data_IF_163248879310
#
_entry.id   IF_163248879310
#
_cell.length_a   1.000
_cell.length_b   1.000
_cell.length_c   1.000
_cell.angle_alpha   90.00
_cell.angle_beta   90.00
_cell.angle_gamma   90.00
#
_symmetry.space_group_name_H-M   'P 1'
#
loop_
_entity.id
_entity.type
_entity.pdbx_description
1 polymer ?
#
# COMPACT_ATOMS: atom_id res chain seq x y z
N UNK A 1 -25.39 -18.85 3.66
CA UNK A 1 -24.39 -18.11 4.65
C UNK A 1 -23.18 -17.95 3.53
N UNK A 2 -22.69 -19.52 2.70
CA UNK A 2 -21.88 -18.96 1.68
C UNK A 2 -21.60 -17.63 0.27
N UNK A 3 -22.93 -17.52 -0.02
CA UNK A 3 -22.90 -16.59 -1.14
C UNK A 3 -23.28 -14.62 -0.42
N UNK A 4 -23.00 -15.20 0.65
CA UNK A 4 -22.42 -13.43 1.92
C UNK A 4 -21.56 -13.25 1.89
N UNK A 5 -20.79 -14.58 2.10
CA UNK A 5 -19.39 -14.34 2.15
C UNK A 5 -18.36 -13.77 1.30
N UNK A 6 -18.80 -14.57 0.36
CA UNK A 6 -18.24 -14.03 -0.92
C UNK A 6 -18.18 -13.19 -1.62
N UNK A 7 -19.94 -12.15 -1.46
CA UNK A 7 -19.47 -11.03 -1.94
C UNK A 7 -19.19 -10.44 -0.89
N UNK A 8 -18.69 -10.51 0.63
CA UNK A 8 -17.85 -9.70 1.49
C UNK A 8 -16.41 -10.03 0.87
N UNK A 9 -15.94 -11.44 0.74
CA UNK A 9 -14.55 -11.52 0.33
C UNK A 9 -14.02 -10.65 -0.99
N UNK A 10 -15.02 -10.75 -2.21
CA UNK A 10 -15.08 -9.79 -3.15
C UNK A 10 -15.04 -7.97 -3.23
N UNK A 11 -15.91 -7.52 -2.41
CA UNK A 11 -15.65 -6.23 -1.84
C UNK A 11 -14.05 -5.98 -1.14
N UNK A 12 -14.04 -6.99 -0.13
CA UNK A 12 -12.51 -6.22 0.36
C UNK A 12 -11.67 -6.75 -0.30
N UNK A 13 -11.59 -7.49 -1.64
CA UNK A 13 -10.65 -7.82 -2.72
C UNK A 13 -10.91 -6.05 -3.55
N UNK A 14 -12.12 -5.84 -4.25
CA UNK A 14 -12.03 -4.18 -4.52
C UNK A 14 -11.57 -3.23 -4.05
N UNK A 15 -11.21 -3.04 -2.46
CA UNK A 15 -11.18 -2.31 -1.90
C UNK A 15 -9.70 -2.18 -1.84
N UNK A 16 -9.31 -3.37 -1.63
CA UNK A 16 -7.78 -3.89 -1.30
C UNK A 16 -7.33 -3.63 -2.63
N UNK A 17 -7.83 -3.68 -3.86
CA UNK A 17 -7.26 -3.45 -5.18
C UNK A 17 -7.19 -1.79 -5.46
N UNK A 18 -8.25 -1.03 -5.12
CA UNK A 18 -8.20 0.31 -4.97
C UNK A 18 -6.89 0.86 -4.39
N UNK A 19 -6.57 0.53 -3.07
CA UNK A 19 -5.65 0.83 -2.62
C UNK A 19 -4.18 0.73 -2.65
N UNK A 20 -4.23 -0.48 -3.58
CA UNK A 20 -2.73 -0.44 -4.04
C UNK A 20 -2.61 -0.15 -5.42
N UNK A 21 -3.86 0.18 -6.39
CA UNK A 21 -3.79 1.06 -7.21
C UNK A 21 -3.22 2.71 -6.70
N UNK A 22 -3.52 3.41 -5.72
CA UNK A 22 -3.45 4.51 -4.78
C UNK A 22 -1.98 4.37 -4.70
N UNK A 23 -1.79 3.31 -3.84
CA UNK A 23 0.07 3.44 -3.80
C UNK A 23 0.62 3.35 -4.61
N UNK A 24 0.65 2.88 -6.06
CA UNK A 24 1.07 3.07 -7.34
C UNK A 24 1.35 4.56 -7.41
N UNK A 25 0.23 5.34 -7.74
CA UNK A 25 -0.06 6.61 -8.11
C UNK A 25 0.61 7.37 -6.95
N UNK A 26 0.74 7.28 -5.88
CA UNK A 26 1.50 8.11 -5.04
C UNK A 26 3.11 7.65 -5.27
N UNK A 27 3.56 6.52 -5.21
CA UNK A 27 4.94 5.98 -5.51
C UNK A 27 4.71 6.88 -6.85
N UNK A 28 4.11 6.59 -8.25
CA UNK A 28 4.77 7.55 -9.09
C UNK A 28 5.05 9.05 -9.47
N UNK A 29 4.28 9.61 -8.61
CA UNK A 29 3.83 11.22 -7.67
C UNK A 29 5.50 11.48 -7.38
N UNK A 30 5.40 10.47 -6.36
CA UNK A 30 7.42 10.71 -5.67
C UNK A 30 7.91 10.56 -6.35
N UNK A 31 8.19 9.72 -7.60
CA UNK A 31 9.15 9.36 -8.18
C UNK A 31 9.37 10.63 -10.03
N UNK A 32 8.23 10.75 -10.21
CA UNK A 32 8.09 11.74 -11.40
C UNK A 32 8.70 12.98 -11.29
N UNK A 33 8.92 13.41 -10.17
CA UNK A 33 9.31 14.72 -9.78
C UNK A 33 10.59 15.25 -8.91
N UNK A 34 10.93 14.06 -8.90
CA UNK A 34 12.32 13.88 -8.47
C UNK A 34 13.35 14.68 -9.19
N UNK A 35 14.33 15.80 -8.36
CA UNK A 35 15.42 16.44 -9.31
C UNK A 35 16.84 15.83 -9.02
N UNK A 36 17.21 15.73 -10.41
CA UNK A 36 18.57 14.77 -10.72
C UNK A 36 19.61 15.54 -9.71
N UNK A 37 20.70 14.96 -8.95
CA UNK A 37 21.24 15.61 -8.10
C UNK A 37 22.56 15.62 -8.65
N UNK A 38 22.68 14.19 -9.17
CA UNK A 38 24.34 13.87 -9.44
C UNK A 38 24.17 12.24 -10.40
N UNK A 39 25.39 12.04 -11.13
CA UNK A 39 25.71 11.33 -11.72
C UNK A 39 27.04 10.55 -11.00
N UNK A 40 27.20 9.48 -10.76
CA UNK A 40 28.49 8.53 -10.56
C UNK A 40 28.25 7.88 -11.65
N UNK A 41 30.04 7.67 -12.30
CA UNK A 41 29.84 6.72 -13.26
C UNK A 41 31.41 6.21 -12.75
N UNK A 42 31.07 4.93 -12.29
CA UNK A 42 32.02 3.83 -12.32
C UNK A 42 32.38 3.30 -13.79
N UNK A 43 33.38 2.47 -13.49
CA UNK A 43 33.69 1.64 -14.84
C UNK A 43 33.32 0.78 -15.13
N UNK A 44 32.45 -0.51 -14.12
CA UNK A 44 31.22 -0.74 -14.60
C UNK A 44 29.85 -0.81 -14.63
N UNK A 45 29.84 0.15 -13.77
CA UNK A 45 28.19 0.84 -13.53
C UNK A 45 27.88 2.59 -13.86
N UNK A 46 27.59 2.87 -14.44
CA UNK A 46 26.77 4.47 -14.36
C UNK A 46 25.88 4.46 -13.34
N UNK A 47 24.92 5.24 -12.57
CA UNK A 47 24.05 5.32 -11.72
C UNK A 47 23.66 6.94 -11.83
N UNK A 48 22.82 7.30 -11.77
CA UNK A 48 21.99 8.37 -11.61
C UNK A 48 21.35 8.75 -10.33
N UNK A 49 21.64 9.35 -9.76
CA UNK A 49 20.75 9.83 -8.17
C UNK A 49 20.14 10.89 -8.47
N UNK A 50 18.59 11.00 -8.16
CA UNK A 50 17.61 12.04 -8.09
C UNK A 50 17.40 11.65 -6.62
N UNK A 51 17.06 13.28 -5.86
CA UNK A 51 16.72 13.90 -5.09
C UNK A 51 15.09 13.48 -4.62
N UNK A 52 14.47 13.37 -4.01
CA UNK A 52 13.16 13.44 -3.76
C UNK A 52 12.83 14.81 -3.37
N UNK A 53 12.03 15.36 -4.27
CA UNK A 53 11.30 16.35 -3.90
C UNK A 53 10.11 16.15 -2.73
N UNK A 54 10.55 16.75 -1.51
CA UNK A 54 9.97 16.86 -0.38
C UNK A 54 8.36 17.03 -0.37
N UNK A 55 7.78 18.02 -1.21
CA UNK A 55 6.98 18.25 -1.22
C UNK A 55 5.91 17.45 -2.37
N UNK A 56 6.33 17.02 -3.31
CA UNK A 56 5.84 16.19 -4.18
C UNK A 56 5.70 14.58 -3.20
N UNK A 57 6.48 14.23 -2.46
CA UNK A 57 6.20 13.49 -1.59
C UNK A 57 5.92 13.44 -0.68
N UNK A 58 4.99 14.61 -0.19
CA UNK A 58 4.35 14.47 1.09
C UNK A 58 2.88 14.72 0.23
N UNK A 59 2.75 14.90 -1.05
CA UNK A 59 1.67 15.11 -1.78
C UNK A 59 1.39 13.60 -1.53
N UNK A 60 2.27 12.36 -2.37
CA UNK A 60 1.93 11.75 -2.43
C UNK A 60 1.42 10.60 -1.31
N UNK A 61 2.02 10.54 -0.11
CA UNK A 61 1.29 10.16 0.93
C UNK A 61 0.00 10.78 1.60
N UNK A 62 0.00 12.06 1.23
CA UNK A 62 -1.47 12.70 1.65
C UNK A 62 -2.94 12.08 0.56
N UNK A 63 -2.17 11.92 -0.65
CA UNK A 63 -3.84 11.26 -1.44
C UNK A 63 -3.64 10.26 -1.08
N UNK A 64 -2.79 9.09 -0.62
CA UNK A 64 -2.39 7.67 -0.40
C UNK A 64 -3.16 7.74 0.94
N UNK A 65 -2.95 8.59 2.19
CA UNK A 65 -3.53 8.28 3.48
C UNK A 65 -5.01 8.71 3.04
N UNK A 66 -5.51 9.41 2.49
CA UNK A 66 -6.65 10.28 2.25
C UNK A 66 -7.81 9.12 1.16
N UNK A 67 -7.37 8.50 0.44
CA UNK A 67 -7.71 7.04 0.17
C UNK A 67 -7.95 5.98 1.20
N UNK A 68 -6.94 5.69 2.04
CA UNK A 68 -6.93 4.67 2.77
C UNK A 68 -7.78 5.25 3.89
N UNK A 69 -7.95 6.30 4.45
CA UNK A 69 -9.02 7.14 4.80
C UNK A 69 -10.37 6.87 4.74
N UNK A 70 -10.95 6.45 3.29
CA UNK A 70 -12.25 6.59 2.91
C UNK A 70 -12.35 5.25 2.72
N UNK A 71 -11.43 4.84 2.54
CA UNK A 71 -11.57 2.67 2.27
C UNK A 71 -12.15 2.33 3.81
N UNK A 72 -11.27 2.65 4.75
CA UNK A 72 -11.58 2.21 6.13
C UNK A 72 -13.41 2.99 6.52
N UNK A 73 -13.12 3.92 6.35
CA UNK A 73 -14.48 4.57 7.02
C UNK A 73 -15.48 3.04 6.18
N UNK A 74 -15.47 3.09 4.67
CA UNK A 74 -16.28 2.18 4.36
C UNK A 74 -16.51 0.79 3.95
N UNK A 75 -15.58 0.21 4.93
CA UNK A 75 -15.66 -0.84 5.11
C UNK A 75 -15.86 -0.95 6.84
N UNK A 76 -15.71 -0.15 7.25
CA UNK A 76 -16.56 -0.05 8.76
C UNK A 76 -18.04 0.16 8.63
N UNK A 77 -18.71 0.59 7.85
CA UNK A 77 -20.05 1.00 7.18
C UNK A 77 -20.79 -0.66 6.91
N UNK A 78 -19.81 -1.69 6.93
CA UNK A 78 -20.16 -3.21 6.38
C UNK A 78 -19.71 -3.97 7.64
N UNK A 79 -19.70 -3.23 8.99
CA UNK A 79 -19.11 -3.90 10.40
C UNK A 79 -20.20 -4.96 10.84
N UNK A 80 -21.48 -4.73 10.33
CA UNK A 80 -22.56 -5.63 11.18
C UNK A 80 -22.59 -6.58 10.23
N UNK A 81 -22.41 -6.80 8.72
CA UNK A 81 -22.16 -8.15 8.10
C UNK A 81 -20.88 -8.95 8.91
N UNK A 82 -19.77 -8.53 9.15
CA UNK A 82 -18.88 -8.80 9.46
C UNK A 82 -19.08 -9.83 11.54
N UNK A 83 -19.73 -9.27 11.99
CA UNK A 83 -19.79 -9.43 13.39
C UNK A 83 -21.35 -10.92 13.28
N UNK A 84 -21.68 -10.49 12.62
CA UNK A 84 -22.89 -12.45 11.93
C UNK A 84 -21.75 -13.40 11.78
N UNK A 85 -20.78 -13.15 11.19
CA UNK A 85 -19.42 -14.01 10.71
C UNK A 85 -19.04 -14.26 11.70
N UNK A 86 -18.52 -15.58 12.14
CA UNK A 86 -17.80 -16.13 13.76
C UNK A 86 -16.59 -15.87 13.52
N UNK A 87 -16.02 -16.37 14.52
CA UNK A 87 -13.87 -16.30 14.38
C UNK A 87 -13.42 -16.60 13.44
N UNK A 88 -13.90 -17.77 12.35
CA UNK A 88 -13.17 -18.47 11.64
C UNK A 88 -13.17 -17.56 10.55
N UNK A 89 -13.77 -16.61 10.30
CA UNK A 89 -13.69 -15.38 9.32
C UNK A 89 -12.94 -14.51 8.96
N UNK A 90 -13.22 -14.27 10.54
CA UNK A 90 -11.39 -12.90 11.33
C UNK A 90 -10.57 -13.32 10.62
N UNK A 91 -9.91 -14.25 11.24
CA UNK A 91 -8.60 -15.47 10.93
C UNK A 91 -8.47 -15.29 9.59
N UNK A 92 -9.55 -15.86 8.26
CA UNK A 92 -9.18 -15.80 7.14
C UNK A 92 -9.24 -14.07 6.55
N UNK A 93 -10.20 -13.05 6.94
CA UNK A 93 -9.85 -12.46 6.18
C UNK A 93 -8.59 -11.70 6.70
N UNK A 94 -8.05 -11.81 7.78
CA UNK A 94 -6.49 -11.22 8.50
C UNK A 94 -5.51 -12.18 7.79
N UNK A 95 -5.59 -12.91 7.21
CA UNK A 95 -4.84 -13.93 5.80
C UNK A 95 -4.81 -13.51 4.54
N UNK A 96 -6.20 -13.21 4.42
CA UNK A 96 -6.56 -12.12 3.21
C UNK A 96 -5.28 -10.80 2.96
N UNK A 97 -5.49 -10.31 4.10
CA UNK A 97 -5.39 -9.11 3.99
C UNK A 97 -4.02 -9.04 4.06
N UNK A 98 -2.94 -10.21 4.64
CA UNK A 98 -1.51 -10.28 4.56
C UNK A 98 -1.32 -10.37 3.19
N UNK A 99 -2.05 -11.68 1.81
CA UNK A 99 -1.70 -12.16 1.13
C UNK A 99 -1.95 -10.62 0.05
N UNK A 100 -3.25 -9.64 0.18
CA UNK A 100 -2.59 -8.68 -0.42
C UNK A 100 -2.10 -7.36 0.03
N UNK A 101 -1.57 -7.61 1.31
CA UNK A 101 0.01 -6.74 1.61
C UNK A 101 1.44 -7.16 0.81
N UNK A 102 1.44 -8.91 0.95
CA UNK A 102 2.25 -9.23 -0.09
C UNK A 102 2.12 -8.88 -1.41
N UNK A 103 0.83 -9.12 -2.02
CA UNK A 103 0.81 -8.35 -3.65
C UNK A 103 0.70 -6.98 -4.21
N UNK A 104 0.50 -5.75 -2.86
CA UNK A 104 0.49 -4.77 -3.07
C UNK A 104 2.46 -4.45 -2.85
N UNK A 105 3.17 -4.56 -2.14
CA UNK A 105 4.23 -4.89 -2.34
C UNK A 105 5.06 -5.81 -3.87
N UNK A 106 4.70 -6.79 -3.99
CA UNK A 106 5.11 -6.58 -5.05
C UNK A 106 4.60 -5.98 -6.63
N UNK A 107 3.46 -5.11 -6.38
CA UNK A 107 3.08 -4.28 -7.53
C UNK A 107 4.04 -3.36 -7.44
N UNK A 108 4.34 -2.53 -6.26
CA UNK A 108 4.83 -1.65 -5.90
C UNK A 108 6.69 -1.70 -6.31
N UNK A 109 7.11 -2.44 -6.29
CA UNK A 109 8.29 -3.17 -6.56
C UNK A 109 8.63 -3.39 -7.86
N UNK A 110 7.11 -4.33 -8.85
CA UNK A 110 7.77 -4.24 -10.22
C UNK A 110 7.30 -2.68 -10.82
N UNK A 111 6.73 -1.79 -10.27
CA UNK A 111 6.32 -0.26 -10.50
C UNK A 111 8.07 0.49 -10.36
N UNK A 112 8.54 0.21 -9.13
CA UNK A 112 9.85 0.88 -9.06
C UNK A 112 10.58 0.36 -10.14
N UNK A 113 11.07 -0.92 -10.83
CA UNK A 113 11.74 -1.75 -11.69
C UNK A 113 11.35 -1.07 -12.88
N UNK A 114 10.07 -1.10 -13.07
CA UNK A 114 9.56 -0.47 -14.80
C UNK A 114 9.76 1.17 -14.98
N UNK A 115 9.71 2.15 -13.58
CA UNK A 115 10.03 3.30 -13.44
C UNK A 115 11.67 3.68 -13.79
N UNK A 116 12.17 3.09 -12.62
CA UNK A 116 13.33 3.17 -12.48
C UNK A 116 14.34 2.97 -13.40
N UNK A 117 14.47 1.66 -13.83
CA UNK A 117 15.41 0.75 -14.25
C UNK A 117 16.55 0.18 -12.94
N UNK A 118 17.37 -0.67 -13.47
CA UNK A 118 18.41 -0.91 -12.70
C UNK A 118 19.82 0.26 -12.34
N UNK A 119 19.66 1.41 -12.65
CA UNK A 119 20.63 2.31 -13.17
C UNK A 119 19.91 3.77 -12.86
N UNK A 120 19.31 3.72 -11.70
CA UNK A 120 18.41 5.02 -11.20
C UNK A 120 18.38 4.57 -9.44
N UNK A 121 19.03 5.56 -8.68
CA UNK A 121 18.80 5.84 -7.96
C UNK A 121 18.19 7.04 -6.65
N UNK A 122 17.45 6.75 -5.99
CA UNK A 122 16.96 7.36 -5.39
C UNK A 122 17.39 7.76 -4.21
N UNK A 123 17.53 9.11 -3.48
CA UNK A 123 18.12 9.57 -2.03
C UNK A 123 16.96 10.63 -1.70
N UNK A 124 17.09 10.53 -0.31
CA UNK A 124 17.42 9.84 0.47
C UNK A 124 16.55 8.21 0.52
N UNK A 125 17.63 6.89 0.60
CA UNK A 125 16.82 5.50 0.70
C UNK A 125 16.14 5.31 1.60
N UNK A 126 15.73 6.17 2.52
CA UNK A 126 15.02 5.91 3.61
C UNK A 126 13.21 5.83 3.17
N UNK A 127 13.36 7.26 2.28
CA UNK A 127 12.07 7.57 1.68
C UNK A 127 11.62 6.82 0.46
N UNK A 128 12.36 6.13 0.15
CA UNK A 128 11.99 4.73 -0.72
C UNK A 128 11.84 3.75 -0.12
N UNK A 129 11.93 3.42 1.00
CA UNK A 129 11.97 1.96 1.53
C UNK A 129 10.54 2.40 2.32
N UNK A 130 10.27 3.91 2.92
CA UNK A 130 9.05 4.03 3.72
C UNK A 130 7.72 3.94 2.62
N UNK A 131 8.07 4.55 1.32
CA UNK A 131 6.93 4.60 0.25
C UNK A 131 6.45 2.90 -0.04
N UNK A 132 7.83 2.37 -0.38
CA UNK A 132 8.29 0.54 -1.07
C UNK A 132 7.48 -0.12 0.21
N UNK A 133 7.73 -0.31 1.29
CA UNK A 133 7.55 -0.94 2.61
C UNK A 133 6.63 -0.53 3.36
N UNK A 134 6.39 0.39 3.74
CA UNK A 134 5.80 1.15 4.91
C UNK A 134 4.28 1.25 4.12
N UNK A 135 3.75 2.06 3.06
CA UNK A 135 2.95 1.38 2.66
C UNK A 135 2.25 0.44 2.65
N UNK A 136 2.34 -0.94 2.27
CA UNK A 136 1.96 -1.68 2.42
C UNK A 136 1.29 -2.48 3.97
N UNK A 137 2.67 -2.36 4.73
CA UNK A 137 2.75 -2.59 6.26
C UNK A 137 1.73 -2.15 6.98
N UNK A 138 1.44 -0.65 6.74
CA UNK A 138 0.28 0.48 7.60
C UNK A 138 -1.06 -0.27 6.41
N UNK A 139 -1.35 0.05 5.77
CA UNK A 139 -2.56 -0.88 5.08
C UNK A 139 -2.99 -2.04 6.02
N UNK A 140 -1.84 -3.13 6.11
CA UNK A 140 -2.43 -4.58 6.83
C UNK A 140 -2.44 -4.21 8.19
N UNK A 141 -1.39 -3.50 8.93
CA UNK A 141 -1.75 -2.99 10.37
C UNK A 141 -2.99 -2.49 10.21
N UNK A 142 -3.66 -1.40 10.08
CA UNK A 142 -4.66 -0.52 10.05
C UNK A 142 -5.72 -1.23 9.31
N UNK A 143 -6.01 -2.50 8.72
CA UNK A 143 -7.55 -2.75 8.37
C UNK A 143 -7.29 -4.08 9.50
N UNK A 144 -5.64 -5.07 9.56
CA UNK A 144 -6.19 -6.14 11.22
C UNK A 144 -6.73 -5.39 12.46
N UNK A 145 -5.83 -3.94 12.32
CA UNK A 145 -6.40 -3.63 13.83
C UNK A 145 -7.90 -3.20 14.07
N UNK A 146 -8.58 -2.92 12.76
CA UNK A 146 -9.79 -2.70 12.70
C UNK A 146 -10.95 -3.73 12.64
N UNK A 147 -10.06 -4.94 11.94
CA UNK A 147 -10.83 -6.51 12.46
C UNK A 147 -10.52 -6.97 13.91
N UNK A 148 -9.33 -6.64 14.34
CA UNK A 148 -8.93 -6.86 16.21
C UNK A 148 -10.16 -6.37 16.92
N UNK A 149 -10.51 -4.86 16.77
CA UNK A 149 -11.09 -4.22 17.65
C UNK A 149 -12.62 -4.93 17.84
N UNK A 150 -12.83 -5.31 16.41
CA UNK A 150 -14.27 -6.06 16.00
C UNK A 150 -14.08 -7.40 17.13
N UNK A 151 -12.97 -7.90 17.43
CA UNK A 151 -12.82 -8.92 17.89
C UNK A 151 -13.26 -9.03 19.62
N UNK A 152 -12.42 -7.81 20.07
CA UNK A 152 -12.83 -7.77 21.41
C UNK A 152 -14.39 -7.19 21.52
N UNK A 153 -14.84 -6.35 21.14
CA UNK A 153 -16.56 -5.68 21.37
C UNK A 153 -17.21 -7.28 20.97
N UNK A 154 -17.55 -7.58 21.85
CA UNK A 154 -18.54 -8.39 22.79
C UNK A 154 -19.68 -7.91 22.61
#
# INVERSE_FOLDING_TARGET
>A
MFKSFLKLLLYESIMMMVLTIAACIAALIQMLFGVKTGTDSSFFFSSTYYDYNLLMYILGLVIYFFVMFTIIKKFVGKLDLIKKLGNAYKVMACIYDLIWGFAMFAFLGLLHFLVLGMTISYKPEILCLFSFVGLPVITALSIGFVLIKLCLKK
#
